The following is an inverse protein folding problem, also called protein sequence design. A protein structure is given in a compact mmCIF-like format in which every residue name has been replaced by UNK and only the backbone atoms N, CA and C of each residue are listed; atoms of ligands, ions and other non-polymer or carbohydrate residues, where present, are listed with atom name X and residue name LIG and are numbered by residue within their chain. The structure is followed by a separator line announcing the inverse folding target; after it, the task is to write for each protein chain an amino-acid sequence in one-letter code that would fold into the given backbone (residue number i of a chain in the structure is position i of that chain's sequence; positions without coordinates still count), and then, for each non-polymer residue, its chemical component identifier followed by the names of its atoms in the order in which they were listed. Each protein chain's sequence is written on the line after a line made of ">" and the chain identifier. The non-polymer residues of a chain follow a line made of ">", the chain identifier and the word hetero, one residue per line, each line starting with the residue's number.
data_IF_320296221765
#
_entry.id   IF_320296221765
#
_cell.length_a   1.000
_cell.length_b   1.000
_cell.length_c   1.000
_cell.angle_alpha   90.00
_cell.angle_beta   90.00
_cell.angle_gamma   90.00
#
_symmetry.space_group_name_H-M   'P 1'
#
loop_
_entity.id
_entity.type
_entity.pdbx_description
1 polymer ?
#
# COMPACT_ATOMS: atom_id res chain seq x y z
N UNK A 1 -23.22 10.74 -2.63
CA UNK A 1 -22.75 10.08 -3.67
C UNK A 1 -20.99 10.21 -3.99
N UNK A 2 -20.21 9.65 -2.76
CA UNK A 2 -19.24 9.92 -3.25
C UNK A 2 -18.01 8.96 -4.11
N UNK A 3 -17.41 10.19 -5.23
CA UNK A 3 -17.31 9.23 -6.62
C UNK A 3 -15.69 9.23 -5.88
N UNK A 4 -15.71 7.92 -6.50
CA UNK A 4 -13.80 7.10 -6.00
C UNK A 4 -13.45 7.73 -7.19
N UNK A 5 -12.53 8.79 -6.88
CA UNK A 5 -11.36 9.33 -7.95
C UNK A 5 -10.54 8.68 -8.06
N UNK A 6 -10.59 7.84 -9.20
CA UNK A 6 -9.31 6.68 -9.46
C UNK A 6 -8.41 7.50 -9.81
N UNK A 7 -7.50 8.16 -9.04
CA UNK A 7 -6.30 8.77 -9.47
C UNK A 7 -5.72 7.49 -9.96
N UNK A 8 -4.72 7.75 -11.41
CA UNK A 8 -4.03 7.03 -11.22
C UNK A 8 -2.66 6.84 -10.73
N UNK A 9 -1.83 6.01 -10.74
CA UNK A 9 -0.68 6.09 -9.79
C UNK A 9 0.03 6.66 -10.77
N UNK A 10 1.01 7.75 -10.79
CA UNK A 10 2.48 8.34 -10.49
C UNK A 10 3.57 7.77 -10.12
N UNK A 11 4.49 7.63 -10.95
CA UNK A 11 5.98 7.37 -10.71
C UNK A 11 6.47 7.78 -9.27
N UNK A 12 5.30 9.00 -9.13
CA UNK A 12 6.56 10.11 -7.83
C UNK A 12 5.24 9.03 -6.94
N UNK A 13 4.29 8.40 -6.59
CA UNK A 13 3.53 8.05 -5.69
C UNK A 13 4.10 7.01 -4.87
N UNK A 14 4.01 7.38 -3.66
CA UNK A 14 3.82 5.79 -2.78
C UNK A 14 3.05 5.17 -2.43
N UNK A 15 3.16 3.47 -3.10
CA UNK A 15 2.10 2.83 -3.54
C UNK A 15 1.82 1.75 -2.28
N UNK A 16 1.13 0.92 -2.33
CA UNK A 16 0.81 -0.37 -1.60
C UNK A 16 0.16 -1.19 -2.23
N UNK A 17 0.74 -2.61 -2.35
CA UNK A 17 0.05 -3.58 -2.49
C UNK A 17 0.15 -5.06 -1.78
N UNK A 18 -0.71 -6.01 -1.72
CA UNK A 18 -0.75 -7.70 -0.99
C UNK A 18 0.17 -8.19 -2.03
N UNK A 19 1.47 -8.41 -1.21
CA UNK A 19 2.86 -8.85 -1.99
C UNK A 19 2.83 -10.90 -1.60
N UNK A 20 1.56 -11.37 -0.98
CA UNK A 20 1.44 -12.64 -0.95
C UNK A 20 0.23 -13.01 -1.10
N UNK A 21 -0.17 -14.25 -1.82
CA UNK A 21 -1.36 -15.05 -2.57
C UNK A 21 -2.50 -15.01 -1.42
N UNK A 22 -3.64 -14.76 -1.64
CA UNK A 22 -5.31 -14.21 -0.52
C UNK A 22 -5.18 -15.95 -0.12
N UNK A 23 -5.76 -15.94 1.22
CA UNK A 23 -6.12 -17.17 1.99
C UNK A 23 -5.34 -17.01 3.24
N UNK A 24 -5.82 -18.12 4.07
CA UNK A 24 -5.63 -18.50 5.19
C UNK A 24 -4.00 -18.97 5.11
N UNK A 25 -2.90 -18.76 5.99
CA UNK A 25 -1.99 -18.45 6.42
C UNK A 25 -1.08 -17.97 7.34
N UNK A 26 0.00 -18.29 7.71
CA UNK A 26 0.61 -18.07 9.20
C UNK A 26 1.13 -16.65 9.12
N UNK A 27 1.61 -15.76 7.91
CA UNK A 27 2.00 -14.62 7.93
C UNK A 27 1.29 -14.36 6.49
N UNK A 28 0.95 -12.37 6.16
CA UNK A 28 0.37 -12.19 5.09
C UNK A 28 1.71 -10.76 4.79
N UNK A 29 2.13 -10.36 3.82
CA UNK A 29 2.73 -9.07 3.83
C UNK A 29 2.06 -8.37 2.22
N UNK A 30 1.75 -7.00 3.03
CA UNK A 30 1.66 -5.89 2.36
C UNK A 30 2.83 -5.10 2.29
N UNK A 31 3.11 -5.07 1.02
CA UNK A 31 4.84 -4.24 0.26
C UNK A 31 4.22 -2.90 0.22
N UNK A 32 4.77 -1.68 0.53
CA UNK A 32 4.91 -0.33 0.70
C UNK A 32 6.33 0.10 0.06
N UNK A 33 5.87 0.58 -1.47
CA UNK A 33 7.25 1.76 -2.07
C UNK A 33 6.67 2.83 -2.62
N UNK A 34 8.02 3.24 -2.24
CA UNK A 34 7.90 5.17 -2.73
C UNK A 34 8.70 5.96 -1.42
N UNK A 35 8.65 7.29 -1.82
CA UNK A 35 9.42 7.86 -0.70
C UNK A 35 8.88 8.22 0.54
N UNK A 36 7.46 7.98 0.55
CA UNK A 36 6.47 7.82 2.15
C UNK A 36 6.77 6.56 2.57
N UNK A 37 7.47 5.13 2.61
CA UNK A 37 7.16 4.00 2.76
C UNK A 37 7.31 3.91 4.36
N UNK A 38 8.70 4.69 4.43
CA UNK A 38 9.76 4.69 5.68
C UNK A 38 8.57 5.51 6.82
N UNK A 39 8.22 6.81 6.21
CA UNK A 39 7.49 7.48 7.06
C UNK A 39 5.86 7.27 7.32
N UNK A 40 5.48 6.58 6.43
CA UNK A 40 4.46 5.64 6.68
C UNK A 40 4.06 4.72 7.77
N UNK A 41 5.46 3.82 7.97
CA UNK A 41 5.37 2.94 8.55
C UNK A 41 5.53 3.42 10.33
N UNK A 42 6.26 4.40 9.86
CA UNK A 42 6.81 4.94 11.73
C UNK A 42 5.51 5.54 11.71
N UNK A 43 4.35 6.58 11.27
CA UNK A 43 2.86 6.67 11.80
C UNK A 43 2.18 5.62 12.05
N UNK A 44 2.33 4.37 11.97
CA UNK A 44 1.28 2.88 12.31
C UNK A 44 2.18 2.45 13.49
N UNK A 45 3.14 2.80 13.55
CA UNK A 45 3.87 1.61 14.80
C UNK A 45 4.74 2.90 15.35
#
# INVERSE_FOLDING_TARGET
>A
MFLLKRSRATLEDTIAAIATPPGSGGIGVIRVSGAKAGYIAHLLF
#
